data_IF_039348844581
#
_entry.id   IF_039348844581
#
_cell.length_a   1.000
_cell.length_b   1.000
_cell.length_c   1.000
_cell.angle_alpha   90.00
_cell.angle_beta   90.00
_cell.angle_gamma   90.00
#
_symmetry.space_group_name_H-M   'P 1'
#
loop_
_entity.id
_entity.type
_entity.pdbx_description
1 polymer ?
#
# COMPACT_ATOMS: atom_id res chain seq x y z
N UNK A 1 3.27 4.56 -7.13
CA UNK A 1 2.12 5.30 -6.11
C UNK A 1 0.95 3.92 -5.58
N UNK A 2 0.33 4.74 -4.99
CA UNK A 2 -0.21 3.94 -3.37
C UNK A 2 -1.72 4.22 -3.60
N UNK A 3 -2.49 3.10 -3.49
CA UNK A 3 -3.83 3.19 -3.49
C UNK A 3 -4.55 2.65 -2.58
N UNK A 4 -5.18 3.45 -1.49
CA UNK A 4 -5.92 2.49 -0.29
C UNK A 4 -7.49 2.23 -1.03
N UNK A 5 -7.66 0.75 -0.66
CA UNK A 5 -8.89 0.16 -1.23
C UNK A 5 -10.12 -0.26 -0.19
N UNK A 6 -11.22 -0.08 -0.03
CA UNK A 6 -12.20 -0.32 0.77
C UNK A 6 -12.64 -2.26 0.58
N UNK A 7 -12.15 -3.08 0.94
CA UNK A 7 -12.88 -4.46 0.69
C UNK A 7 -14.08 -4.72 1.46
N UNK A 8 -14.92 -6.02 1.35
CA UNK A 8 -16.36 -6.21 2.76
C UNK A 8 -15.82 -5.83 3.74
N UNK A 9 -14.61 -6.45 4.30
CA UNK A 9 -14.09 -6.49 6.13
C UNK A 9 -12.92 -5.98 6.10
N UNK A 10 -12.19 -5.03 5.63
CA UNK A 10 -11.55 -4.74 5.66
C UNK A 10 -10.61 -3.16 4.95
N UNK A 11 -9.68 -2.22 4.67
CA UNK A 11 -9.09 -1.76 3.91
C UNK A 11 -7.68 -2.24 3.79
N UNK A 12 -7.29 -2.07 2.65
CA UNK A 12 -6.04 -2.68 2.14
C UNK A 12 -5.35 -1.23 0.91
N UNK A 13 -3.98 -1.43 1.32
CA UNK A 13 -3.40 -0.86 0.74
C UNK A 13 -2.54 -1.31 -0.05
N UNK A 14 -2.60 -0.83 -1.51
CA UNK A 14 -1.59 -2.00 -2.75
C UNK A 14 -0.39 -0.40 -2.96
N UNK A 15 0.37 -1.28 -3.35
CA UNK A 15 1.88 -0.51 -4.06
C UNK A 15 1.71 -0.87 -5.89
N UNK A 16 1.72 0.42 -6.65
CA UNK A 16 1.62 0.34 -7.49
C UNK A 16 2.57 -0.09 -8.65
N UNK A 17 4.08 0.40 -7.64
CA UNK A 17 5.24 0.59 -8.24
C UNK A 17 5.70 -0.85 -7.77
N UNK A 18 5.67 -1.14 -6.66
CA UNK A 18 5.96 -3.27 -6.36
C UNK A 18 5.10 -4.08 -6.98
N UNK A 19 3.74 -3.57 -7.20
CA UNK A 19 2.70 -4.68 -7.19
C UNK A 19 2.09 -5.54 -5.72
N UNK A 20 2.59 -4.82 -4.84
CA UNK A 20 2.41 -5.24 -3.60
C UNK A 20 1.21 -4.91 -2.96
N UNK A 21 0.20 -5.80 -2.32
CA UNK A 21 -0.86 -5.42 -1.84
C UNK A 21 -0.64 -5.99 -0.22
N UNK A 22 -1.03 -5.14 0.71
CA UNK A 22 -0.78 -5.20 2.61
C UNK A 22 -2.16 -4.82 3.00
N UNK A 23 -2.98 -5.63 3.52
CA UNK A 23 -4.09 -5.19 4.44
C UNK A 23 -3.75 -4.40 5.54
N UNK A 24 -4.48 -3.10 5.46
CA UNK A 24 -4.32 -2.15 6.93
C UNK A 24 -4.75 -2.72 8.00
N UNK A 25 -4.19 -2.54 9.26
CA UNK A 25 -4.63 -2.38 10.67
C UNK A 25 -5.96 -2.04 11.27
N UNK A 26 -6.16 -1.70 12.05
CA UNK A 26 -7.56 -0.93 12.81
C UNK A 26 -6.48 0.19 13.43
N UNK A 27 -5.46 0.46 14.06
CA UNK A 27 -4.48 1.31 14.05
C UNK A 27 -4.02 2.09 13.01
N UNK A 28 -4.14 1.29 11.91
CA UNK A 28 -3.50 2.40 10.64
C UNK A 28 -4.68 2.88 10.22
N UNK A 29 -5.84 1.90 9.96
CA UNK A 29 -7.02 3.03 9.25
C UNK A 29 -7.54 4.16 9.67
N UNK A 30 -7.07 3.69 11.52
CA UNK A 30 -7.62 5.40 12.12
C UNK A 30 -6.64 6.90 11.65
N UNK A 31 -5.36 5.99 11.46
CA UNK A 31 -4.59 7.40 11.29
C UNK A 31 -4.42 7.43 9.80
N UNK A 32 -5.12 7.08 8.82
CA UNK A 32 -5.54 7.15 7.41
C UNK A 32 -6.49 7.83 7.71
N UNK A 33 -7.35 7.57 8.10
CA UNK A 33 -8.70 8.59 8.10
C UNK A 33 -8.40 9.99 8.90
N UNK A 34 -7.24 10.24 9.83
CA UNK A 34 -6.74 11.30 9.86
C UNK A 34 -6.22 12.12 8.90
N UNK A 35 -5.61 11.65 8.65
CA UNK A 35 -4.67 12.13 7.13
C UNK A 35 -5.57 12.50 5.96
N UNK A 36 -6.54 11.70 5.61
CA UNK A 36 -7.52 11.50 4.22
C UNK A 36 -9.16 11.62 5.30
N UNK A 37 -9.47 12.51 5.35
CA UNK A 37 -10.72 12.46 5.82
C UNK A 37 -12.14 12.06 5.34
N UNK A 38 -11.70 11.70 3.50
CA UNK A 38 -12.30 11.21 2.69
C UNK A 38 -13.07 9.84 2.94
N UNK A 39 -11.89 8.86 3.81
CA UNK A 39 -11.94 7.61 3.83
C UNK A 39 -13.26 7.51 4.64
N UNK A 40 -13.57 8.45 5.56
CA UNK A 40 -14.74 8.53 6.27
C UNK A 40 -15.94 8.83 5.79
N UNK A 41 -16.24 8.66 4.89
CA UNK A 41 -17.25 9.06 3.37
C UNK A 41 -17.27 7.69 3.17
N UNK A 42 -18.73 6.84 3.61
CA UNK A 42 -19.19 5.48 2.67
C UNK A 42 -19.18 5.54 1.45
N UNK A 43 -19.46 7.08 0.78
CA UNK A 43 -19.19 6.26 -0.93
C UNK A 43 -17.68 6.07 -1.39
N UNK A 44 -16.83 6.40 -0.92
CA UNK A 44 -15.47 6.67 -0.41
C UNK A 44 -15.23 4.78 -0.47
N UNK A 45 -14.82 3.94 -1.85
CA UNK A 45 -14.55 2.79 -2.21
C UNK A 45 -12.81 2.84 -2.39
N UNK A 46 -12.02 3.65 -2.39
CA UNK A 46 -10.72 4.24 -3.00
C UNK A 46 -10.09 5.48 -3.11
N UNK A 47 -9.13 5.24 -2.69
CA UNK A 47 -8.05 6.67 -2.24
C UNK A 47 -7.08 6.32 -3.07
N UNK A 48 -6.29 7.26 -4.04
CA UNK A 48 -5.01 7.64 -4.25
C UNK A 48 -4.28 8.56 -4.05
N UNK A 49 -2.78 8.08 -3.64
CA UNK A 49 -2.15 8.81 -3.05
C UNK A 49 -0.25 8.38 -3.35
N UNK A 50 0.26 9.40 -3.84
CA UNK A 50 1.85 9.25 -4.13
C UNK A 50 2.61 8.91 -3.22
N UNK A 51 2.09 9.51 -1.78
CA UNK A 51 2.22 9.63 -0.26
C UNK A 51 1.61 9.41 0.54
N UNK A 52 1.76 8.10 1.34
CA UNK A 52 0.91 8.13 3.08
C UNK A 52 1.77 7.71 3.95
N UNK A 53 1.23 8.72 4.81
CA UNK A 53 2.63 9.44 5.66
C UNK A 53 2.11 8.80 6.92
N UNK A 54 0.80 8.75 7.33
CA UNK A 54 0.68 7.61 8.51
C UNK A 54 0.83 6.25 8.47
N UNK A 55 1.18 5.77 7.35
CA UNK A 55 1.82 4.05 6.69
C UNK A 55 3.42 4.41 6.72
N UNK A 56 3.95 3.65 8.14
CA UNK A 56 5.18 3.19 7.55
C UNK A 56 5.17 2.06 6.50
N UNK A 57 5.11 2.57 5.21
CA UNK A 57 5.74 1.48 4.17
C UNK A 57 7.00 1.77 3.92
N UNK A 58 7.13 0.92 4.40
CA UNK A 58 9.13 0.64 4.53
C UNK A 58 9.03 0.65 2.40
N UNK A 59 10.41 1.74 2.30
CA UNK A 59 10.30 2.28 1.15
C UNK A 59 10.93 0.87 0.14
N UNK A 60 10.57 0.78 -1.20
CA UNK A 60 10.59 -0.22 -1.87
C UNK A 60 12.07 -0.56 -1.84
N UNK A 61 12.21 -1.98 -1.55
CA UNK A 61 13.20 -2.44 -1.58
C UNK A 61 14.04 -2.53 -2.94
N UNK A 62 15.05 -2.05 -3.49
CA UNK A 62 15.74 -2.45 -4.71
C UNK A 62 15.41 -3.98 -4.78
N UNK A 63 14.81 -4.06 -5.79
CA UNK A 63 14.85 -5.77 -6.12
C UNK A 63 16.17 -6.06 -6.86
N UNK A 64 16.40 -7.17 -5.46
CA UNK A 64 17.66 -7.93 -6.18
C UNK A 64 17.16 -8.78 -7.20
N UNK A 65 17.49 -8.13 -8.07
CA UNK A 65 17.58 -8.74 -9.55
C UNK A 65 18.62 -10.16 -9.23
N UNK A 66 17.76 -11.00 -8.99
CA UNK A 66 18.71 -12.46 -8.80
C UNK A 66 19.49 -12.91 -10.08
N UNK A 67 20.83 -12.75 -10.34
CA UNK A 67 21.20 -12.48 -11.53
C UNK A 67 21.15 -13.96 -11.60
N UNK A 68 20.57 -14.61 -12.60
CA UNK A 68 21.08 -16.33 -12.66
C UNK A 68 22.33 -16.50 -13.05
N UNK A 69 23.52 -16.42 -12.48
CA UNK A 69 24.69 -16.88 -13.27
C UNK A 69 24.64 -18.43 -13.44
N UNK A 70 24.51 -18.77 -14.86
CA UNK A 70 24.46 -19.72 -15.66
C UNK A 70 26.14 -20.01 -15.74
N UNK A 71 26.64 -21.27 -14.70
CA UNK A 71 27.84 -21.57 -14.47
C UNK A 71 27.80 -22.51 -15.86
N UNK A 72 28.69 -21.72 -16.81
CA UNK A 72 29.12 -22.65 -17.99
C UNK A 72 30.53 -23.24 -17.88
N UNK A 73 30.60 -24.57 -17.87
CA UNK A 73 31.60 -25.44 -18.00
C UNK A 73 32.99 -25.41 -17.16
#
# INVERSE_FOLDING_TARGET
>A
MYFIRKYADCWAVHNDDTGESRKLTEEEIHAVQEEFPALSDEQVRSIFSDNIHCLHLSPPQPRQHKSKKRRIR
#
